data_IF_145785536721
#
_entry.id   IF_145785536721
#
_cell.length_a   1.000
_cell.length_b   1.000
_cell.length_c   1.000
_cell.angle_alpha   90.00
_cell.angle_beta   90.00
_cell.angle_gamma   90.00
#
_symmetry.space_group_name_H-M   'P 1'
#
loop_
_entity.id
_entity.type
_entity.pdbx_description
1 polymer ?
#
# COMPACT_ATOMS: atom_id res chain seq x y z
N UNK A 1 -15.72 -5.97 73.74
CA UNK A 1 -14.40 -5.30 73.82
C UNK A 1 -14.12 -4.33 72.79
N UNK A 2 -14.59 -3.00 73.14
CA UNK A 2 -13.96 -1.59 72.71
C UNK A 2 -13.14 -1.50 71.18
N UNK A 3 -14.30 -0.66 70.36
CA UNK A 3 -14.14 0.17 69.31
C UNK A 3 -13.34 1.03 69.56
N UNK A 4 -12.51 1.60 68.68
CA UNK A 4 -11.99 2.71 67.56
C UNK A 4 -11.80 3.11 66.38
N UNK A 5 -12.85 3.54 65.85
CA UNK A 5 -12.80 4.41 64.96
C UNK A 5 -11.63 5.44 64.65
N UNK A 6 -11.54 5.67 63.31
CA UNK A 6 -10.83 6.45 62.70
C UNK A 6 -11.35 7.73 61.32
N UNK A 7 -12.03 8.44 61.47
CA UNK A 7 -12.20 9.59 60.80
C UNK A 7 -11.23 9.78 59.54
N UNK A 8 -11.30 9.61 58.44
CA UNK A 8 -10.34 10.98 57.65
C UNK A 8 -10.89 11.55 57.21
N UNK A 9 -10.37 13.08 57.06
CA UNK A 9 -11.19 13.87 56.41
C UNK A 9 -10.81 14.09 55.49
N UNK A 10 -12.05 14.47 54.69
CA UNK A 10 -11.87 14.98 53.06
C UNK A 10 -11.51 16.56 52.88
N UNK A 11 -10.33 16.63 52.42
CA UNK A 11 -9.96 18.13 52.04
C UNK A 11 -10.44 18.28 50.64
N UNK A 12 -11.98 19.49 50.32
CA UNK A 12 -11.68 19.56 49.02
C UNK A 12 -10.62 20.72 48.40
N UNK A 13 -10.16 20.23 47.66
CA UNK A 13 -9.43 21.25 46.61
C UNK A 13 -10.32 22.08 45.82
N UNK A 14 -9.93 23.35 45.97
CA UNK A 14 -11.01 24.33 44.80
C UNK A 14 -10.33 24.46 43.87
N UNK A 15 -11.32 24.61 42.98
CA UNK A 15 -10.47 24.49 41.10
C UNK A 15 -10.81 26.05 41.22
N UNK A 16 -9.70 27.10 40.79
CA UNK A 16 -9.49 28.87 40.68
C UNK A 16 -9.99 28.91 39.24
N UNK A 17 -11.53 29.12 39.22
CA UNK A 17 -11.81 29.66 37.64
C UNK A 17 -10.73 30.85 37.30
N UNK A 18 -9.63 31.10 36.46
CA UNK A 18 -8.80 31.93 35.64
C UNK A 18 -9.88 32.31 34.41
N UNK A 19 -10.05 33.79 34.75
CA UNK A 19 -10.55 35.28 34.02
C UNK A 19 -9.73 35.37 33.28
N UNK A 20 -9.97 35.49 32.06
CA UNK A 20 -8.85 36.38 31.02
C UNK A 20 -8.91 37.89 31.55
N UNK A 21 -7.66 38.72 31.60
CA UNK A 21 -7.50 40.18 31.76
C UNK A 21 -7.81 40.60 30.43
N UNK A 22 -8.10 42.23 30.55
CA UNK A 22 -8.50 42.47 29.22
C UNK A 22 -6.84 43.19 28.48
N UNK A 23 -6.61 42.95 27.18
CA UNK A 23 -5.12 43.10 26.47
C UNK A 23 -5.25 44.94 26.68
N UNK A 24 -4.06 45.39 27.05
CA UNK A 24 -3.68 46.88 27.46
C UNK A 24 -2.61 47.16 25.76
N UNK A 25 -2.84 48.28 25.62
CA UNK A 25 -2.36 48.33 24.09
C UNK A 25 -0.98 48.46 24.59
N UNK A 26 -0.02 48.09 23.19
CA UNK A 26 1.49 47.90 23.03
C UNK A 26 2.01 49.27 22.86
N UNK A 27 3.53 49.83 23.54
CA UNK A 27 4.14 50.94 23.14
C UNK A 27 4.87 51.16 22.31
N UNK A 28 4.27 52.42 21.51
CA UNK A 28 5.12 52.56 20.01
C UNK A 28 6.57 52.46 20.50
N UNK A 29 7.18 51.36 20.38
CA UNK A 29 8.94 52.01 20.04
C UNK A 29 9.40 52.40 18.49
N UNK A 30 10.26 53.41 19.20
CA UNK A 30 11.05 53.86 17.89
C UNK A 30 12.26 52.65 17.59
N UNK A 31 12.54 53.02 16.77
CA UNK A 31 13.60 52.42 15.69
C UNK A 31 15.07 52.23 16.30
N UNK A 32 15.03 50.93 16.62
CA UNK A 32 16.96 50.68 16.60
C UNK A 32 17.18 49.86 15.35
N UNK A 33 17.81 50.12 14.17
CA UNK A 33 18.47 49.27 13.16
C UNK A 33 18.90 48.02 14.02
N UNK A 34 18.35 47.15 13.25
CA UNK A 34 18.91 45.73 13.25
C UNK A 34 20.26 45.36 12.64
N UNK A 35 20.93 45.14 14.25
CA UNK A 35 22.34 44.73 13.94
C UNK A 35 22.34 43.78 12.62
N UNK A 36 23.46 44.12 11.52
CA UNK A 36 24.11 43.33 10.74
C UNK A 36 23.94 41.69 11.16
N UNK A 37 22.98 40.59 11.27
CA UNK A 37 23.21 39.40 11.64
C UNK A 37 24.37 38.63 10.56
N UNK A 38 25.58 38.22 10.85
CA UNK A 38 26.15 37.36 9.45
C UNK A 38 25.40 36.16 8.85
N UNK A 39 24.95 36.01 7.84
CA UNK A 39 24.48 34.80 7.40
C UNK A 39 24.73 33.44 8.02
N UNK A 40 24.09 32.61 8.76
CA UNK A 40 24.26 31.38 9.40
C UNK A 40 25.64 30.60 8.25
N UNK A 41 26.81 29.90 8.46
CA UNK A 41 27.34 29.40 7.75
C UNK A 41 26.30 28.28 7.30
N UNK A 42 26.57 28.06 5.97
CA UNK A 42 26.02 26.91 4.74
C UNK A 42 25.91 25.39 5.51
N UNK A 43 25.21 24.62 5.48
CA UNK A 43 25.03 23.76 5.90
C UNK A 43 26.20 22.84 5.22
N UNK A 44 27.40 22.23 5.57
CA UNK A 44 28.12 21.46 5.24
C UNK A 44 27.65 20.10 4.42
N UNK A 45 28.53 20.40 2.84
CA UNK A 45 27.52 18.86 2.51
C UNK A 45 27.89 17.87 3.27
N UNK A 46 27.35 16.74 2.92
CA UNK A 46 27.60 15.51 3.54
C UNK A 46 28.86 14.94 3.49
N UNK A 47 29.33 14.41 4.17
CA UNK A 47 31.18 13.83 3.67
C UNK A 47 30.65 12.70 2.66
N UNK A 48 31.30 12.69 1.82
CA UNK A 48 30.87 11.77 0.56
C UNK A 48 31.25 10.25 1.49
N UNK A 49 30.27 9.10 0.61
CA UNK A 49 30.15 7.64 1.54
C UNK A 49 31.97 7.05 1.46
N UNK A 50 32.09 6.73 2.42
CA UNK A 50 33.27 6.07 2.60
C UNK A 50 32.41 4.64 1.84
N UNK A 51 33.63 4.63 0.85
CA UNK A 51 33.51 3.08 0.37
C UNK A 51 34.20 1.95 0.70
N UNK A 52 34.05 1.36 1.75
CA UNK A 52 33.93 0.15 2.42
C UNK A 52 35.30 -0.89 1.32
N UNK A 53 36.26 -1.36 1.04
CA UNK A 53 37.05 -2.87 0.38
C UNK A 53 35.74 -3.40 0.33
N UNK A 54 35.30 -4.63 -0.50
CA UNK A 54 34.92 -6.01 -0.16
C UNK A 54 35.79 -6.48 1.01
N UNK A 55 34.73 -7.32 1.67
CA UNK A 55 35.32 -8.52 2.61
C UNK A 55 36.22 -9.34 2.26
N UNK A 56 36.61 -10.22 2.80
CA UNK A 56 37.33 -11.37 2.23
C UNK A 56 36.69 -12.31 1.79
N UNK A 57 36.37 -13.03 1.22
CA UNK A 57 35.68 -14.34 0.84
C UNK A 57 36.56 -15.83 1.26
N UNK A 58 35.90 -16.83 1.86
CA UNK A 58 36.29 -18.13 1.68
C UNK A 58 35.94 -18.85 0.20
N UNK A 59 36.33 -19.39 -0.15
CA UNK A 59 36.11 -19.99 -1.74
C UNK A 59 34.58 -21.01 -1.09
N UNK A 60 34.24 -21.50 -0.30
CA UNK A 60 33.21 -22.12 0.42
C UNK A 60 32.11 -21.20 0.29
N UNK A 61 32.46 -20.12 0.85
CA UNK A 61 31.56 -19.57 0.83
C UNK A 61 30.92 -18.45 -0.65
N UNK A 62 31.51 -18.43 -1.50
CA UNK A 62 31.61 -17.97 -2.54
C UNK A 62 30.97 -19.29 -3.37
N UNK A 63 31.51 -20.48 -3.48
CA UNK A 63 30.36 -21.86 -3.84
C UNK A 63 29.15 -21.89 -3.40
N UNK A 64 28.72 -21.17 -1.87
CA UNK A 64 27.50 -21.65 -1.83
C UNK A 64 27.11 -20.06 -2.29
N UNK A 65 26.73 -18.95 -2.53
CA UNK A 65 26.45 -17.90 -3.25
C UNK A 65 26.47 -18.48 -4.81
N UNK A 66 27.38 -19.20 -5.40
CA UNK A 66 27.13 -19.64 -6.75
C UNK A 66 25.89 -20.28 -6.67
N UNK A 67 26.04 -21.35 -6.02
CA UNK A 67 25.10 -22.18 -5.94
C UNK A 67 23.42 -21.44 -5.96
N UNK A 68 23.15 -20.51 -5.01
CA UNK A 68 22.10 -19.50 -4.52
C UNK A 68 21.68 -19.09 -5.87
N UNK A 69 22.58 -18.63 -6.54
CA UNK A 69 22.18 -17.91 -7.93
C UNK A 69 22.11 -18.67 -9.03
N UNK A 70 22.74 -19.99 -9.52
CA UNK A 70 22.35 -21.13 -10.32
C UNK A 70 20.48 -21.38 -9.55
N UNK A 71 20.53 -21.32 -8.62
CA UNK A 71 18.99 -21.58 -8.39
C UNK A 71 17.80 -20.56 -8.44
N UNK A 72 18.36 -19.71 -8.60
CA UNK A 72 17.02 -18.11 -8.65
C UNK A 72 16.27 -18.27 -9.72
N UNK A 73 16.35 -19.14 -10.44
CA UNK A 73 15.37 -19.26 -11.32
C UNK A 73 14.37 -19.89 -10.87
N UNK A 74 14.22 -20.43 -9.67
CA UNK A 74 13.06 -21.03 -8.81
C UNK A 74 12.39 -20.15 -7.87
N UNK A 75 13.23 -19.17 -7.71
CA UNK A 75 12.43 -18.03 -7.25
C UNK A 75 11.99 -16.68 -8.63
N UNK A 76 11.90 -17.44 -9.27
CA UNK A 76 11.41 -16.50 -10.61
C UNK A 76 12.03 -15.31 -11.39
N UNK A 77 13.51 -15.53 -11.13
CA UNK A 77 14.75 -14.84 -11.48
C UNK A 77 15.26 -15.11 -12.02
N UNK A 78 15.94 -14.23 -13.18
CA UNK A 78 17.45 -14.69 -14.07
C UNK A 78 18.57 -15.26 -13.50
N UNK A 79 19.40 -16.34 -13.57
CA UNK A 79 20.27 -16.58 -12.81
C UNK A 79 21.58 -15.64 -13.26
N UNK A 80 21.60 -15.01 -14.45
CA UNK A 80 22.17 -14.40 -15.32
C UNK A 80 23.08 -12.95 -15.39
N UNK A 81 21.10 -12.42 -14.14
CA UNK A 81 21.62 -10.90 -13.30
C UNK A 81 22.42 -10.88 -12.93
N UNK A 82 23.19 -12.06 -11.90
CA UNK A 82 24.03 -12.32 -10.78
C UNK A 82 25.55 -13.09 -10.99
N UNK A 83 25.72 -12.39 -12.39
CA UNK A 83 26.95 -13.20 -13.03
C UNK A 83 27.48 -13.94 -12.65
N UNK A 84 26.45 -15.34 -13.05
CA UNK A 84 26.94 -16.88 -12.20
C UNK A 84 28.67 -17.39 -12.62
N UNK A 85 29.13 -17.32 -14.21
CA UNK A 85 30.09 -17.43 -14.87
C UNK A 85 31.61 -16.55 -14.58
N UNK A 86 30.88 -15.44 -14.35
CA UNK A 86 32.53 -14.72 -13.82
C UNK A 86 32.37 -14.66 -12.16
N UNK A 87 31.56 -15.19 -12.07
CA UNK A 87 31.73 -15.75 -10.56
C UNK A 87 32.37 -17.38 -10.14
N UNK A 88 32.02 -17.99 -10.94
CA UNK A 88 32.75 -19.48 -10.83
C UNK A 88 34.29 -19.06 -11.62
N UNK A 89 33.90 -18.34 -12.85
CA UNK A 89 35.92 -17.90 -13.27
C UNK A 89 36.47 -17.58 -11.95
N UNK A 90 36.40 -16.49 -11.28
CA UNK A 90 37.15 -15.55 -10.05
C UNK A 90 37.33 -16.78 -9.18
N UNK A 91 36.37 -17.86 -8.71
CA UNK A 91 36.67 -18.86 -8.11
C UNK A 91 38.18 -19.85 -8.36
N UNK A 92 38.01 -20.19 -9.63
CA UNK A 92 38.68 -20.72 -10.68
C UNK A 92 40.56 -20.62 -10.51
N UNK A 93 40.24 -19.08 -10.49
CA UNK A 93 41.30 -18.34 -10.81
C UNK A 93 42.09 -18.22 -9.34
N UNK A 94 41.23 -18.54 -8.39
CA UNK A 94 42.19 -18.66 -7.05
C UNK A 94 42.88 -16.98 -6.63
N UNK A 95 42.07 -16.17 -7.01
CA UNK A 95 42.67 -14.71 -6.58
C UNK A 95 41.48 -14.12 -5.85
N UNK A 96 42.19 -14.20 -4.68
CA UNK A 96 41.52 -13.73 -3.34
C UNK A 96 40.40 -12.35 -3.82
N UNK A 97 41.15 -11.39 -4.30
CA UNK A 97 40.87 -9.89 -4.42
C UNK A 97 39.68 -10.03 -6.06
N UNK A 98 39.48 -10.50 -6.65
CA UNK A 98 38.56 -11.00 -7.86
C UNK A 98 37.77 -11.51 -7.50
N UNK A 99 37.71 -12.73 -6.34
CA UNK A 99 36.58 -13.37 -5.65
C UNK A 99 35.78 -12.05 -4.62
N UNK A 100 36.53 -11.73 -4.11
CA UNK A 100 35.81 -10.66 -2.83
C UNK A 100 35.01 -9.69 -3.83
N UNK A 101 35.45 -9.18 -4.79
CA UNK A 101 34.94 -8.07 -5.84
C UNK A 101 33.56 -8.82 -6.22
N UNK A 102 33.77 -9.83 -6.82
CA UNK A 102 32.79 -10.32 -7.77
C UNK A 102 31.37 -10.96 -7.16
N UNK A 103 31.85 -11.64 -5.70
CA UNK A 103 30.97 -12.22 -4.94
C UNK A 103 30.57 -11.13 -3.98
N UNK A 104 30.92 -10.35 -3.36
CA UNK A 104 30.20 -8.96 -2.99
C UNK A 104 29.21 -8.31 -4.26
N UNK A 105 29.75 -7.85 -5.29
CA UNK A 105 28.75 -7.19 -6.18
C UNK A 105 27.94 -8.26 -6.08
N UNK A 106 27.73 -9.65 -6.59
CA UNK A 106 26.71 -10.81 -6.81
C UNK A 106 25.96 -11.09 -5.36
N UNK A 107 26.47 -10.97 -4.47
CA UNK A 107 25.62 -11.10 -3.03
C UNK A 107 24.87 -10.03 -3.35
N UNK A 108 25.22 -8.64 -3.14
CA UNK A 108 24.60 -7.06 -2.90
C UNK A 108 23.38 -7.03 -4.03
N UNK A 109 23.46 -7.42 -5.47
CA UNK A 109 22.67 -7.22 -6.00
C UNK A 109 21.13 -8.30 -5.96
N UNK A 110 21.93 -9.52 -5.40
CA UNK A 110 20.67 -10.70 -5.40
C UNK A 110 19.93 -10.63 -4.14
N UNK A 111 20.84 -9.87 -2.94
CA UNK A 111 20.16 -10.06 -1.51
C UNK A 111 19.33 -8.86 -1.66
N UNK A 112 19.08 -7.41 -2.22
CA UNK A 112 18.64 -6.49 -2.87
C UNK A 112 17.45 -7.37 -3.75
N UNK A 113 17.22 -8.06 -4.53
CA UNK A 113 16.27 -8.77 -5.59
C UNK A 113 15.44 -9.68 -4.73
N UNK A 114 15.83 -9.97 -3.68
CA UNK A 114 15.41 -10.98 -2.92
C UNK A 114 14.55 -10.28 -1.69
N UNK A 115 14.64 -9.63 -1.63
CA UNK A 115 14.28 -8.28 -0.26
C UNK A 115 13.32 -7.50 -0.86
N UNK A 116 13.33 -6.66 -2.23
CA UNK A 116 12.54 -6.07 -2.68
C UNK A 116 12.05 -6.46 -3.83
N UNK A 117 12.42 -7.22 -4.29
CA UNK A 117 12.13 -7.89 -5.83
C UNK A 117 13.34 -7.17 -7.00
N UNK A 118 13.08 -7.40 -8.22
CA UNK A 118 14.14 -7.04 -9.13
C UNK A 118 13.67 -5.82 -9.88
N UNK A 119 12.26 -5.59 -10.37
CA UNK A 119 11.72 -4.19 -10.55
C UNK A 119 11.54 -3.45 -9.51
N UNK A 120 11.84 -2.03 -9.76
CA UNK A 120 12.14 -0.77 -9.11
C UNK A 120 11.50 0.48 -9.72
N UNK A 121 11.52 1.40 -9.06
CA UNK A 121 11.37 2.77 -9.19
C UNK A 121 10.04 2.69 -9.89
N UNK A 122 10.20 4.03 -10.83
CA UNK A 122 8.85 4.00 -11.98
C UNK A 122 8.12 2.85 -12.42
N UNK A 123 9.06 1.63 -12.65
CA UNK A 123 8.03 0.47 -13.21
C UNK A 123 7.08 -0.57 -12.06
N UNK A 124 7.43 -0.12 -11.29
CA UNK A 124 6.58 -0.28 -9.94
C UNK A 124 5.16 -0.17 -9.85
N UNK A 125 4.84 0.85 -10.92
CA UNK A 125 3.53 1.68 -11.56
C UNK A 125 2.66 1.83 -10.35
N UNK A 126 2.50 3.21 -10.09
CA UNK A 126 1.51 3.46 -8.44
C UNK A 126 1.93 2.88 -7.13
N UNK A 127 3.15 2.54 -7.30
CA UNK A 127 3.33 1.94 -5.96
C UNK A 127 3.87 2.90 -4.56
N UNK A 128 3.42 2.77 -3.86
CA UNK A 128 3.28 3.75 -3.16
C UNK A 128 3.46 3.01 -1.55
N UNK A 129 4.03 1.88 -1.39
CA UNK A 129 3.93 1.08 0.26
C UNK A 129 6.19 1.56 0.14
N UNK A 130 6.32 1.68 1.41
CA UNK A 130 7.37 2.34 1.98
C UNK A 130 7.80 0.58 2.30
N UNK A 131 8.89 0.05 1.87
CA UNK A 131 9.37 -0.96 2.74
C UNK A 131 11.27 -0.51 3.24
N UNK A 132 11.38 -0.51 4.10
CA UNK A 132 12.51 -0.49 5.15
C UNK A 132 13.59 -1.60 5.60
N UNK A 133 13.00 -2.90 4.95
CA UNK A 133 13.17 -4.09 5.79
C UNK A 133 15.37 -4.01 4.99
N UNK A 134 15.36 -3.85 4.33
CA UNK A 134 17.13 -4.05 3.94
C UNK A 134 17.41 -2.91 3.69
N UNK A 135 18.27 -2.09 4.65
CA UNK A 135 18.89 -1.07 4.18
C UNK A 135 20.57 -1.09 4.22
N UNK A 136 20.89 -0.21 3.26
CA UNK A 136 22.61 -0.76 3.11
C UNK A 136 23.26 -0.81 4.08
N UNK A 137 23.10 -1.01 5.21
CA UNK A 137 23.93 -1.01 6.97
C UNK A 137 23.51 -2.29 6.70
N UNK A 138 22.35 -2.57 6.89
CA UNK A 138 21.75 -4.03 7.07
C UNK A 138 21.73 -5.33 5.96
N UNK A 139 22.30 -4.84 4.86
CA UNK A 139 23.01 -5.76 3.65
C UNK A 139 24.45 -5.75 3.89
N UNK A 140 25.02 -4.58 4.51
CA UNK A 140 26.30 -5.09 4.82
C UNK A 140 26.83 -6.08 5.95
N UNK A 141 26.06 -5.44 7.18
CA UNK A 141 25.75 -6.28 8.07
C UNK A 141 25.23 -7.45 8.12
N UNK A 142 24.35 -8.33 7.34
CA UNK A 142 24.15 -9.55 6.50
C UNK A 142 25.06 -10.00 6.01
N UNK A 143 25.85 -9.51 5.27
CA UNK A 143 26.96 -10.33 4.28
C UNK A 143 28.11 -10.42 5.41
N UNK A 144 28.76 -9.86 6.53
CA UNK A 144 29.60 -9.99 7.11
C UNK A 144 29.26 -10.89 8.07
N UNK A 145 27.97 -11.18 8.83
CA UNK A 145 27.45 -12.07 9.48
C UNK A 145 27.36 -13.43 8.86
N UNK A 146 27.17 -13.37 7.52
CA UNK A 146 27.15 -14.57 6.29
C UNK A 146 28.15 -15.13 6.51
N UNK A 147 29.01 -14.54 5.98
CA UNK A 147 30.69 -15.02 5.84
C UNK A 147 31.22 -15.37 7.38
N UNK A 148 30.80 -14.60 8.67
CA UNK A 148 31.21 -15.25 9.83
C UNK A 148 31.09 -16.46 10.36
N UNK A 149 29.70 -16.62 10.00
CA UNK A 149 28.92 -17.81 10.34
C UNK A 149 29.26 -18.86 9.12
N UNK A 150 29.91 -18.79 8.01
CA UNK A 150 29.96 -19.73 6.43
C UNK A 150 28.31 -20.67 5.99
N UNK A 151 27.68 -19.19 6.09
CA UNK A 151 26.05 -19.63 5.93
C UNK A 151 25.44 -18.64 4.79
N UNK A 152 25.92 -18.26 3.61
CA UNK A 152 25.40 -17.32 2.46
C UNK A 152 24.47 -17.64 2.03
N UNK A 153 24.35 -19.16 1.70
CA UNK A 153 22.97 -19.36 1.49
C UNK A 153 21.60 -19.15 2.02
N UNK A 154 21.75 -19.29 3.27
CA UNK A 154 20.77 -19.18 4.34
C UNK A 154 20.13 -17.85 4.82
N UNK A 155 21.51 -16.87 5.00
CA UNK A 155 21.11 -15.63 4.49
C UNK A 155 20.44 -15.27 3.57
N UNK A 156 20.77 -15.34 2.61
CA UNK A 156 20.04 -15.24 1.31
C UNK A 156 18.45 -15.47 1.41
N UNK A 157 18.39 -16.45 1.51
CA UNK A 157 16.58 -17.29 1.29
C UNK A 157 16.13 -16.97 2.50
N UNK A 158 16.83 -16.23 3.36
CA UNK A 158 16.14 -15.79 4.82
C UNK A 158 15.15 -14.34 4.17
N UNK A 159 16.00 -13.64 3.39
CA UNK A 159 15.37 -12.34 2.88
C UNK A 159 14.14 -12.82 1.87
N UNK A 160 13.75 -13.93 1.54
CA UNK A 160 12.59 -14.35 0.69
C UNK A 160 11.61 -14.06 1.33
N UNK A 161 9.90 -13.95 0.74
CA UNK A 161 8.56 -14.06 1.23
C UNK A 161 8.13 -15.33 2.24
N UNK A 162 7.71 -14.81 3.34
CA UNK A 162 7.78 -16.14 3.96
C UNK A 162 6.08 -16.89 3.48
N UNK A 163 5.20 -15.87 3.08
CA UNK A 163 3.91 -16.11 3.05
C UNK A 163 3.52 -16.89 2.13
N UNK A 164 2.53 -17.88 2.60
CA UNK A 164 2.30 -19.01 1.79
C UNK A 164 1.69 -18.68 0.49
N UNK A 165 1.18 -17.61 -0.11
CA UNK A 165 0.89 -17.13 -1.67
C UNK A 165 2.12 -17.58 -2.13
N UNK A 166 3.65 -17.00 -1.80
CA UNK A 166 4.69 -17.08 -2.57
C UNK A 166 4.66 -18.08 -3.04
N UNK A 167 5.29 -18.60 -1.57
CA UNK A 167 5.47 -20.22 -2.10
C UNK A 167 4.51 -20.89 -2.65
N UNK A 168 3.25 -21.11 -3.19
CA UNK A 168 2.50 -21.47 -3.45
C UNK A 168 2.81 -20.93 -5.24
N UNK A 169 3.15 -19.96 -5.56
CA UNK A 169 3.63 -19.54 -6.97
C UNK A 169 4.81 -20.20 -6.87
N UNK A 170 5.68 -20.27 -6.33
CA UNK A 170 7.12 -20.76 -6.79
C UNK A 170 7.12 -22.59 -7.19
N UNK A 171 6.16 -22.98 -6.21
CA UNK A 171 5.93 -25.19 -6.80
C UNK A 171 5.06 -24.30 -8.05
N UNK A 172 4.51 -23.50 -8.42
CA UNK A 172 4.01 -23.66 -9.63
C UNK A 172 4.76 -23.69 -11.01
N UNK A 173 6.32 -22.84 -10.31
CA UNK A 173 7.19 -22.57 -11.44
C UNK A 173 7.57 -23.63 -12.12
N UNK A 174 7.13 -25.12 -11.27
CA UNK A 174 7.43 -26.63 -11.64
C UNK A 174 6.84 -26.96 -12.37
N UNK A 175 5.64 -26.39 -12.65
CA UNK A 175 4.98 -26.74 -13.77
C UNK A 175 5.00 -26.82 -15.10
N UNK A 176 4.55 -27.72 -16.24
CA UNK A 176 4.63 -27.44 -17.46
C UNK A 176 3.70 -26.31 -17.79
N UNK A 177 4.87 -24.98 -18.28
CA UNK A 177 3.88 -23.64 -18.69
C UNK A 177 4.27 -22.77 -19.97
N UNK A 178 3.94 -22.38 -20.32
CA UNK A 178 3.71 -21.44 -21.89
C UNK A 178 4.57 -20.37 -20.74
N UNK A 179 5.20 -19.90 -22.22
CA UNK A 179 6.34 -18.35 -21.50
C UNK A 179 5.23 -17.84 -20.66
N UNK A 180 4.35 -16.95 -21.27
CA UNK A 180 2.57 -16.02 -20.40
C UNK A 180 2.42 -16.19 -19.35
N UNK A 181 2.20 -17.87 -19.22
CA UNK A 181 2.18 -17.97 -18.26
C UNK A 181 3.23 -17.81 -17.05
N UNK A 182 4.40 -18.37 -17.39
CA UNK A 182 5.67 -18.67 -16.68
C UNK A 182 6.34 -16.79 -16.33
N UNK A 183 5.77 -15.99 -17.04
CA UNK A 183 6.12 -14.58 -16.63
C UNK A 183 4.68 -13.84 -16.21
N UNK A 184 4.00 -14.11 -16.37
CA UNK A 184 2.67 -13.74 -14.67
C UNK A 184 3.17 -14.35 -13.67
N UNK A 185 3.61 -16.13 -13.45
CA UNK A 185 4.10 -16.17 -12.25
C UNK A 185 4.79 -15.86 -11.19
N UNK A 186 6.06 -15.34 -12.42
CA UNK A 186 7.33 -14.45 -12.29
C UNK A 186 7.21 -12.75 -12.03
N UNK A 187 6.38 -12.51 -12.29
CA UNK A 187 5.92 -10.90 -11.66
C UNK A 187 5.26 -11.03 -10.87
N UNK A 188 4.27 -11.91 -10.56
CA UNK A 188 3.45 -11.74 -8.87
C UNK A 188 4.02 -12.19 -7.96
N UNK A 189 5.62 -12.98 -8.40
CA UNK A 189 6.76 -13.48 -7.08
C UNK A 189 7.61 -12.06 -6.40
N UNK A 190 7.75 -11.30 -7.87
CA UNK A 190 8.72 -10.35 -7.79
C UNK A 190 7.48 -9.11 -7.25
N UNK A 191 5.88 -9.02 -7.34
CA UNK A 191 5.33 -8.49 -6.50
C UNK A 191 5.40 -8.63 -4.86
N UNK A 192 5.44 -9.56 -4.46
CA UNK A 192 5.26 -10.43 -3.11
C UNK A 192 6.19 -9.85 -2.41
N UNK A 193 7.61 -9.65 -3.09
CA UNK A 193 9.03 -8.64 -2.37
C UNK A 193 8.82 -7.30 -2.42
N UNK A 194 7.70 -6.80 -2.89
CA UNK A 194 7.54 -5.23 -2.41
C UNK A 194 6.75 -4.84 -1.64
N UNK A 195 6.08 -6.28 -0.90
CA UNK A 195 5.17 -5.86 0.28
C UNK A 195 6.98 -6.04 1.71
N UNK A 196 6.26 -5.47 2.54
CA UNK A 196 6.86 -5.73 3.69
C UNK A 196 7.28 -7.07 3.95
N UNK A 197 8.33 -7.63 4.74
CA UNK A 197 8.48 -8.81 5.28
C UNK A 197 7.30 -9.32 6.50
N UNK A 198 7.05 -8.78 7.40
CA UNK A 198 6.33 -8.96 8.15
C UNK A 198 5.09 -8.03 7.81
N UNK A 199 4.00 -8.39 7.52
CA UNK A 199 2.56 -7.72 7.38
C UNK A 199 1.82 -8.07 8.87
N UNK A 200 2.31 -8.19 9.84
CA UNK A 200 1.32 -8.33 11.13
C UNK A 200 0.86 -9.38 11.25
N UNK A 201 0.52 -9.70 12.18
CA UNK A 201 -0.62 -11.09 12.44
C UNK A 201 -1.75 -11.04 12.27
N UNK A 202 -2.14 -9.79 11.68
CA UNK A 202 -3.96 -9.39 11.35
C UNK A 202 -3.91 -8.17 10.64
N UNK A 203 -4.30 -8.33 9.57
CA UNK A 203 -4.26 -7.34 8.34
C UNK A 203 -5.49 -6.87 7.20
N UNK A 204 -5.54 -6.63 6.64
CA UNK A 204 -6.63 -6.20 5.56
C UNK A 204 -6.03 -6.39 3.83
N UNK A 205 -6.00 -7.48 3.20
CA UNK A 205 -5.58 -6.96 2.04
C UNK A 205 -6.32 -7.26 0.89
N UNK A 206 -6.16 -5.70 0.07
CA UNK A 206 -7.45 -5.33 -1.47
C UNK A 206 -6.53 -5.75 -2.16
N UNK A 207 -6.84 -6.96 -2.92
CA UNK A 207 -6.60 -7.09 -4.25
C UNK A 207 -7.44 -6.88 -5.11
N UNK A 208 -6.57 -5.26 -6.18
CA UNK A 208 -7.22 -4.77 -7.11
C UNK A 208 -7.67 -6.05 -8.31
N UNK A 209 -6.99 -6.48 -8.77
CA UNK A 209 -7.11 -7.42 -10.51
C UNK A 209 -8.33 -8.73 -9.51
N UNK A 210 -8.04 -9.00 -8.98
CA UNK A 210 -9.21 -10.22 -8.37
C UNK A 210 -10.74 -9.40 -7.60
N UNK A 211 -10.47 -7.74 -7.79
CA UNK A 211 -11.92 -7.53 -6.51
C UNK A 211 -11.89 -7.89 -5.57
N UNK A 212 -11.00 -8.17 -4.38
CA UNK A 212 -11.75 -8.59 -3.18
C UNK A 212 -10.82 -7.61 -2.37
N UNK A 213 -11.17 -7.67 -1.50
CA UNK A 213 -11.00 -6.96 -0.20
C UNK A 213 -10.60 -8.28 1.20
N UNK A 214 -9.65 -8.80 2.07
CA UNK A 214 -9.77 -9.70 3.05
C UNK A 214 -8.98 -9.82 3.96
N UNK A 215 -10.07 -9.58 5.12
CA UNK A 215 -9.38 -9.96 6.31
C UNK A 215 -8.51 -11.20 6.95
N UNK A 216 -7.17 -11.40 6.93
CA UNK A 216 -6.72 -12.26 7.04
C UNK A 216 -5.70 -12.12 9.05
N UNK A 217 -6.03 -13.47 9.37
CA UNK A 217 -5.64 -13.69 10.74
C UNK A 217 -4.68 -14.45 10.50
N UNK A 218 -3.20 -14.42 11.60
CA UNK A 218 -1.99 -15.17 11.09
C UNK A 218 -2.10 -16.05 10.06
N UNK A 219 -2.46 -15.37 9.22
CA UNK A 219 -1.41 -15.87 8.05
C UNK A 219 -2.66 -16.93 7.05
N UNK A 220 -4.26 -16.97 7.59
CA UNK A 220 -5.12 -17.27 7.32
C UNK A 220 -6.44 -16.24 7.27
N UNK A 221 -7.29 -16.13 5.61
CA UNK A 221 -8.18 -15.31 5.33
C UNK A 221 -9.38 -15.96 5.98
N UNK A 222 -9.89 -15.06 7.24
CA UNK A 222 -11.10 -15.21 8.17
C UNK A 222 -12.29 -14.59 7.68
N UNK A 223 -12.02 -13.14 6.64
CA UNK A 223 -13.18 -12.44 6.18
C UNK A 223 -12.77 -12.55 4.89
N UNK A 224 -13.93 -12.70 3.91
CA UNK A 224 -13.50 -12.14 2.46
C UNK A 224 -14.69 -11.50 0.98
N UNK A 225 -14.27 -10.00 1.03
CA UNK A 225 -15.74 -9.26 0.34
C UNK A 225 -15.31 -8.67 -0.72
N UNK A 226 -16.32 -8.91 -1.87
CA UNK A 226 -16.33 -8.17 -2.95
C UNK A 226 -15.59 -6.83 -2.89
N UNK A 227 -14.70 -6.44 -4.03
CA UNK A 227 -14.69 -5.00 -3.84
C UNK A 227 -15.03 -4.44 -5.30
N UNK A 228 -15.02 -3.18 -5.34
CA UNK A 228 -15.21 -1.99 -6.69
C UNK A 228 -14.15 -1.47 -6.55
N UNK A 229 -13.29 -1.21 -7.18
CA UNK A 229 -11.84 -0.52 -7.53
C UNK A 229 -12.27 0.85 -8.51
N UNK A 230 -10.89 1.67 -8.63
CA UNK A 230 -11.10 2.71 -9.47
C UNK A 230 -11.28 2.27 -10.90
N UNK A 231 -11.72 3.16 -11.62
CA UNK A 231 -11.79 2.91 -12.87
C UNK A 231 -10.43 3.15 -13.51
N UNK A 232 -10.16 3.19 -14.49
CA UNK A 232 -9.11 3.03 -15.77
C UNK A 232 -8.30 4.39 -15.69
N UNK A 233 -9.33 5.35 -15.81
CA UNK A 233 -8.62 6.87 -15.35
C UNK A 233 -8.99 7.10 -14.48
N UNK A 234 -9.27 6.57 -13.48
CA UNK A 234 -8.97 7.19 -11.95
C UNK A 234 -8.47 5.59 -11.18
N UNK A 235 -7.47 4.97 -11.52
CA UNK A 235 -6.99 3.54 -10.80
C UNK A 235 -7.13 3.69 -9.70
N UNK A 236 -7.02 2.59 -8.74
CA UNK A 236 -6.89 2.66 -7.13
C UNK A 236 -5.28 2.62 -7.21
N UNK A 237 -4.45 3.39 -6.36
CA UNK A 237 -3.12 3.34 -6.00
C UNK A 237 -3.09 2.10 -5.79
N UNK A 238 -1.81 1.47 -5.40
CA UNK A 238 -0.76 0.34 -4.72
C UNK A 238 -0.25 1.72 -3.21
N UNK A 239 -0.34 1.07 -2.14
CA UNK A 239 -0.49 1.68 -1.01
C UNK A 239 -0.71 0.38 0.28
N UNK A 240 -0.04 1.11 1.45
CA UNK A 240 -0.03 0.86 2.95
C UNK A 240 -0.81 2.08 3.73
N UNK A 241 -1.54 1.14 4.57
CA UNK A 241 -2.71 2.58 5.46
C UNK A 241 -3.00 1.33 6.40
N UNK A 242 -2.45 1.93 7.55
CA UNK A 242 -3.53 2.02 9.19
C UNK A 242 -5.07 2.35 9.46
N UNK A 243 -5.41 1.09 9.33
CA UNK A 243 -6.77 1.75 9.75
C UNK A 243 -6.89 1.21 11.32
N UNK A 244 -7.52 2.54 11.43
CA UNK A 244 -7.59 3.01 12.82
C UNK A 244 -9.34 2.98 13.80
N UNK A 245 -10.29 2.64 12.90
CA UNK A 245 -11.72 2.54 12.86
C UNK A 245 -12.42 2.89 12.02
N UNK A 246 -14.31 3.10 12.40
CA UNK A 246 -14.68 3.59 11.35
C UNK A 246 -15.97 4.84 11.93
N UNK A 247 -16.00 5.39 10.85
CA UNK A 247 -17.38 6.36 10.53
C UNK A 247 -18.57 5.96 10.36
N UNK A 248 -19.44 5.89 11.21
CA UNK A 248 -20.79 5.27 10.62
C UNK A 248 -21.43 6.26 10.15
N UNK A 249 -22.43 5.95 9.89
CA UNK A 249 -23.02 7.33 8.85
C UNK A 249 -22.37 8.46 8.30
N UNK A 250 -21.58 8.25 7.46
CA UNK A 250 -20.19 9.64 7.27
C UNK A 250 -20.99 10.42 6.58
N UNK A 251 -20.54 11.58 6.58
CA UNK A 251 -20.74 12.65 5.73
C UNK A 251 -20.09 12.70 5.05
N UNK A 252 -20.36 12.69 3.20
CA UNK A 252 -19.29 12.61 2.31
C UNK A 252 -18.52 13.40 1.81
N UNK A 253 -17.69 13.99 2.10
CA UNK A 253 -17.49 15.34 1.75
C UNK A 253 -16.41 15.22 0.07
N UNK A 254 -17.46 15.77 -0.29
CA UNK A 254 -17.38 15.46 -2.36
C UNK A 254 -15.39 16.44 -3.01
N UNK A 255 -14.63 15.27 -3.17
CA UNK A 255 -13.37 15.74 -3.53
C UNK A 255 -13.40 17.09 -4.71
N UNK A 256 -12.59 17.68 -4.72
CA UNK A 256 -12.75 18.93 -5.60
C UNK A 256 -12.52 18.72 -7.04
N UNK A 257 -12.08 17.49 -7.32
CA UNK A 257 -11.57 16.79 -8.56
C UNK A 257 -12.66 16.29 -9.40
N UNK A 258 -14.17 16.06 -8.54
CA UNK A 258 -15.41 15.58 -9.18
C UNK A 258 -16.61 16.67 -8.48
N UNK A 259 -16.51 17.53 -7.79
CA UNK A 259 -16.99 18.64 -7.74
C UNK A 259 -18.16 19.33 -8.62
N UNK A 260 -17.46 19.92 -9.86
CA UNK A 260 -18.11 19.86 -11.09
C UNK A 260 -19.35 19.11 -11.40
N UNK A 261 -19.11 17.59 -10.99
CA UNK A 261 -20.11 16.43 -11.32
C UNK A 261 -21.19 16.65 -9.95
N UNK A 262 -21.01 17.42 -9.52
CA UNK A 262 -22.29 16.84 -8.15
C UNK A 262 -22.48 18.26 -7.34
N UNK A 263 -22.38 19.72 -8.48
CA UNK A 263 -22.40 20.84 -8.48
C UNK A 263 -24.36 20.93 -8.92
N UNK A 264 -25.07 21.30 -7.62
CA UNK A 264 -26.19 21.59 -8.38
C UNK A 264 -27.59 20.39 -8.04
N UNK A 265 -26.39 19.14 -8.18
CA UNK A 265 -27.66 18.57 -8.13
C UNK A 265 -27.94 18.00 -6.79
N UNK A 266 -29.29 17.28 -7.00
CA UNK A 266 -30.30 17.13 -5.18
C UNK A 266 -29.68 16.14 -4.64
N UNK A 267 -29.61 16.25 -3.54
CA UNK A 267 -28.59 15.52 -2.07
C UNK A 267 -27.57 15.87 -2.04
N UNK A 268 -27.03 16.76 -2.28
CA UNK A 268 -25.54 17.47 -1.93
C UNK A 268 -26.09 18.82 -1.57
N UNK A 269 -25.27 19.25 -0.21
CA UNK A 269 -25.51 20.63 0.12
C UNK A 269 -23.77 21.26 0.32
N UNK A 270 -23.99 22.69 -0.22
CA UNK A 270 -22.79 23.29 -0.28
C UNK A 270 -22.55 23.57 0.94
N UNK A 271 -20.98 23.95 1.09
CA UNK A 271 -20.42 24.79 1.85
C UNK A 271 -19.95 25.71 1.41
N UNK A 272 -20.24 27.02 1.84
CA UNK A 272 -20.24 28.20 1.45
C UNK A 272 -18.85 28.85 2.18
N UNK A 273 -18.26 29.82 1.88
CA UNK A 273 -17.40 30.52 2.70
C UNK A 273 -18.45 31.97 3.20
N UNK A 274 -18.13 31.83 4.72
CA UNK A 274 -19.22 32.61 5.46
C UNK A 274 -18.80 34.48 5.22
N UNK A 275 -18.27 34.86 4.17
CA UNK A 275 -17.23 36.34 4.20
C UNK A 275 -18.37 36.40 2.60
N UNK A 276 -17.73 35.75 1.15
CA UNK A 276 -17.76 36.12 0.57
C UNK A 276 -19.64 35.09 -0.26
N UNK A 277 -20.12 34.65 0.42
CA UNK A 277 -21.10 33.71 -0.21
C UNK A 277 -20.63 32.38 -1.05
N UNK A 278 -19.37 32.65 -1.38
CA UNK A 278 -18.89 31.45 -2.96
C UNK A 278 -19.21 30.16 -2.31
N UNK A 279 -19.42 29.12 -2.99
CA UNK A 279 -19.09 28.08 -2.97
C UNK A 279 -17.80 27.67 -2.24
N UNK A 280 -17.64 26.84 -1.58
CA UNK A 280 -15.63 26.56 -1.08
C UNK A 280 -15.75 24.69 -1.42
N UNK A 281 -16.66 24.08 -1.09
CA UNK A 281 -17.48 22.63 -1.27
C UNK A 281 -18.34 22.22 -1.40
N UNK A 282 -18.69 20.89 -1.91
CA UNK A 282 -19.41 20.11 -1.81
C UNK A 282 -19.65 18.88 -0.85
N UNK A 283 -20.73 18.84 -0.01
CA UNK A 283 -20.96 17.54 0.90
C UNK A 283 -21.97 16.70 0.65
N UNK A 284 -22.01 15.05 0.98
CA UNK A 284 -23.28 14.57 1.06
C UNK A 284 -24.14 13.95 2.39
N UNK A 285 -24.88 14.32 3.14
CA UNK A 285 -25.41 14.23 4.04
C UNK A 285 -25.24 12.23 4.31
N UNK A 286 -25.33 11.72 5.32
CA UNK A 286 -25.75 10.51 6.01
C UNK A 286 -27.21 9.75 5.25
N UNK A 287 -27.64 8.58 4.53
CA UNK A 287 -28.63 8.08 3.80
C UNK A 287 -28.56 7.41 2.95
N UNK A 288 -29.37 6.68 2.40
CA UNK A 288 -29.96 5.93 1.27
C UNK A 288 -28.89 6.10 -0.02
N UNK A 289 -28.81 7.44 -0.12
CA UNK A 289 -28.32 8.06 -1.59
C UNK A 289 -26.81 8.20 -1.33
N UNK A 290 -26.67 8.13 0.13
CA UNK A 290 -24.52 8.15 0.21
C UNK A 290 -23.94 7.50 -0.66
N UNK A 291 -22.62 8.68 -1.26
CA UNK A 291 -21.77 7.64 -2.37
C UNK A 291 -21.07 6.88 -1.05
N UNK A 292 -20.75 7.40 0.34
CA UNK A 292 -20.31 5.95 0.66
C UNK A 292 -21.17 5.27 1.67
N UNK A 293 -22.15 5.11 1.66
CA UNK A 293 -22.99 4.13 2.07
C UNK A 293 -23.16 4.27 3.69
N UNK A 294 -23.45 3.66 4.37
CA UNK A 294 -23.28 3.72 6.21
C UNK A 294 -22.19 3.46 6.50
N UNK A 295 -21.13 3.40 5.55
CA UNK A 295 -20.04 3.59 6.78
C UNK A 295 -18.39 3.74 5.64
N UNK A 296 -17.59 4.11 6.79
CA UNK A 296 -16.55 4.46 5.59
C UNK A 296 -14.98 4.08 6.66
N UNK A 297 -14.11 3.74 6.34
CA UNK A 297 -12.93 3.33 7.30
C UNK A 297 -11.88 4.40 7.09
N UNK A 298 -11.34 4.83 8.47
CA UNK A 298 -10.60 5.35 8.74
C UNK A 298 -9.26 5.15 8.87
N UNK A 299 -8.42 5.48 7.25
CA UNK A 299 -6.97 5.26 6.93
C UNK A 299 -6.38 6.25 6.47
N UNK A 300 -5.78 7.23 7.72
CA UNK A 300 -5.12 8.35 6.98
C UNK A 300 -3.90 7.88 5.86
N UNK A 301 -3.61 8.44 4.92
CA UNK A 301 -2.90 8.46 3.88
C UNK A 301 -2.75 9.54 2.90
N UNK A 302 -1.92 9.98 2.08
CA UNK A 302 -1.81 11.00 1.10
C UNK A 302 -2.47 11.01 -0.05
N UNK A 303 -2.85 9.61 -0.24
CA UNK A 303 -3.72 9.84 -1.78
C UNK A 303 -5.44 9.85 -1.35
N UNK A 304 -5.66 10.17 0.20
CA UNK A 304 -7.23 10.18 0.47
C UNK A 304 -7.98 8.65 0.07
N UNK A 305 -7.06 7.22 -0.14
CA UNK A 305 -8.02 6.65 -0.01
C UNK A 305 -8.54 5.71 0.44
N UNK A 306 -9.50 5.30 0.61
CA UNK A 306 -10.49 4.44 1.97
C UNK A 306 -10.92 3.26 1.44
N UNK A 307 -11.28 2.37 2.24
CA UNK A 307 -12.35 1.56 2.49
C UNK A 307 -13.55 1.83 2.50
N UNK A 308 -14.80 1.84 1.94
CA UNK A 308 -15.91 2.30 2.43
C UNK A 308 -17.62 1.13 1.73
N UNK A 309 -18.23 1.80 2.48
CA UNK A 309 -19.88 1.08 2.01
C UNK A 309 -20.28 2.05 0.34
N UNK A 310 -21.43 1.20 -0.25
CA UNK A 310 -22.31 1.99 -0.91
C UNK A 310 -23.53 2.27 -1.28
N UNK A 311 -24.20 2.85 -1.83
CA UNK A 311 -25.17 2.61 -1.90
C UNK A 311 -25.54 2.00 -3.01
N UNK A 312 -24.86 1.98 -4.93
CA UNK A 312 -24.47 1.33 -5.63
C UNK A 312 -24.49 -0.16 -5.84
N UNK A 313 -25.12 -1.14 -4.40
CA UNK A 313 -24.70 -2.11 -4.16
C UNK A 313 -24.88 -3.53 -5.93
N UNK A 314 -25.83 -2.97 -6.42
CA UNK A 314 -25.44 -4.10 -7.99
C UNK A 314 -24.22 -3.66 -8.33
N UNK A 315 -23.20 -2.77 -8.17
CA UNK A 315 -22.19 -3.25 -8.61
C UNK A 315 -21.09 -3.75 -8.30
N UNK A 316 -21.09 -4.88 -7.74
CA UNK A 316 -20.62 -6.06 -6.79
C UNK A 316 -20.97 -7.03 -7.52
N UNK A 317 -22.41 -7.16 -8.48
CA UNK A 317 -22.74 -8.35 -9.47
C UNK A 317 -21.96 -8.08 -11.02
N UNK A 318 -20.71 -7.05 -11.21
CA UNK A 318 -20.28 -6.88 -12.65
C UNK A 318 -19.25 -8.09 -12.58
N UNK A 319 -19.06 -8.57 -13.87
CA UNK A 319 -17.89 -9.14 -13.90
C UNK A 319 -16.27 -8.11 -13.75
N UNK A 320 -16.00 -7.17 -14.13
CA UNK A 320 -15.22 -5.95 -14.24
C UNK A 320 -15.89 -5.28 -13.32
N UNK A 321 -15.19 -4.78 -11.83
CA UNK A 321 -15.60 -3.70 -11.07
C UNK A 321 -14.85 -2.93 -10.73
N UNK A 322 -14.19 -2.25 -12.17
CA UNK A 322 -13.53 -0.74 -12.19
C UNK A 322 -14.52 0.21 -12.11
N UNK A 323 -14.97 1.12 -11.04
CA UNK A 323 -15.92 2.05 -11.29
C UNK A 323 -15.63 3.05 -10.16
N UNK A 324 -15.09 3.04 -9.61
CA UNK A 324 -14.29 3.97 -8.66
C UNK A 324 -13.91 5.42 -8.92
N UNK A 325 -13.83 6.19 -7.92
CA UNK A 325 -12.93 7.42 -8.70
C UNK A 325 -11.64 7.44 -7.37
N UNK A 326 -11.07 5.79 -7.25
CA UNK A 326 -9.91 5.57 -6.78
C UNK A 326 -9.85 4.65 -5.39
N UNK A 327 -11.16 5.12 -4.37
CA UNK A 327 -11.67 4.62 -3.21
C UNK A 327 -11.88 3.28 -3.92
N UNK A 328 -11.96 2.22 -2.82
CA UNK A 328 -12.62 0.63 -2.65
C UNK A 328 -13.78 0.67 -2.03
N UNK A 329 -14.67 0.80 -2.48
CA UNK A 329 -16.33 -0.06 -2.37
C UNK A 329 -15.90 -1.63 -1.78
N UNK A 330 -16.70 -1.82 -0.67
CA UNK A 330 -16.47 -2.85 -0.03
C UNK A 330 -17.95 -3.66 0.11
N UNK A 331 -18.12 -4.96 -0.18
CA UNK A 331 -19.50 -5.51 0.05
C UNK A 331 -19.67 -6.24 1.25
N UNK A 332 -20.65 -5.87 2.33
CA UNK A 332 -20.83 -5.89 3.43
C UNK A 332 -19.62 -5.69 4.83
N UNK A 333 -19.14 -4.69 4.13
CA UNK A 333 -18.55 -3.97 4.73
C UNK A 333 -18.79 -3.99 6.13
N UNK A 334 -20.05 -4.24 6.41
CA UNK A 334 -20.03 -4.01 8.08
C UNK A 334 -19.99 -4.83 8.64
N UNK A 335 -20.21 -5.94 7.78
CA UNK A 335 -20.15 -7.33 8.97
C UNK A 335 -18.32 -7.56 8.91
N UNK A 336 -17.33 -7.03 8.06
CA UNK A 336 -16.43 -6.67 8.07
C UNK A 336 -15.77 -5.88 9.56
N UNK A 337 -16.65 -4.71 9.68
CA UNK A 337 -16.91 -3.73 10.34
C UNK A 337 -16.92 -4.29 12.13
N UNK A 338 -17.68 -4.61 11.81
CA UNK A 338 -18.64 -5.48 13.18
C UNK A 338 -17.20 -6.88 13.83
N UNK A 339 -16.71 -7.66 13.03
CA UNK A 339 -15.98 -8.10 13.40
C UNK A 339 -14.70 -7.41 14.04
N UNK A 340 -14.07 -5.93 13.70
CA UNK A 340 -12.97 -5.43 13.77
C UNK A 340 -13.59 -4.49 15.01
N UNK A 341 -14.69 -4.20 15.53
CA UNK A 341 -15.31 -3.44 16.99
C UNK A 341 -15.50 -4.04 17.97
N UNK A 342 -16.20 -5.55 17.34
CA UNK A 342 -16.09 -6.46 18.63
C UNK A 342 -15.21 -7.48 19.51
N UNK A 343 -13.94 -6.82 19.08
CA UNK A 343 -12.41 -7.17 19.78
C UNK A 343 -13.36 -6.91 21.74
N UNK A 344 -12.11 -7.76 22.07
CA UNK A 344 -11.86 -7.74 23.65
C UNK A 344 -11.06 -6.31 23.89
N UNK A 345 -11.96 -6.07 25.13
CA UNK A 345 -10.99 -4.64 25.15
C UNK A 345 -12.30 -3.38 24.83
N UNK A 346 -13.00 -3.60 23.68
CA UNK A 346 -13.25 -2.57 22.76
C UNK A 346 -14.66 -2.11 23.10
N UNK A 347 -15.15 -0.90 22.66
CA UNK A 347 -16.34 -0.21 23.24
C UNK A 347 -17.67 -0.63 22.72
N UNK A 348 -17.59 -1.13 21.52
CA UNK A 348 -18.60 -1.12 20.56
C UNK A 348 -18.85 -2.71 20.25
N UNK A 349 -20.04 -3.32 20.56
CA UNK A 349 -20.67 -4.20 20.10
C UNK A 349 -21.44 -4.20 19.04
N UNK A 350 -22.02 -5.54 18.39
CA UNK A 350 -22.55 -5.80 17.17
C UNK A 350 -24.25 -4.84 17.18
N UNK A 351 -25.09 -4.49 18.53
CA UNK A 351 -26.01 -3.61 18.52
C UNK A 351 -26.10 -2.70 18.74
N UNK A 352 -24.97 -1.86 19.62
CA UNK A 352 -24.74 -0.67 19.72
C UNK A 352 -23.88 -0.04 18.22
N UNK A 353 -23.30 -1.10 17.30
CA UNK A 353 -23.16 -0.44 15.75
C UNK A 353 -24.52 -0.13 15.11
N UNK A 354 -25.58 -1.18 15.34
CA UNK A 354 -26.44 -1.16 15.09
C UNK A 354 -27.81 0.17 15.24
N UNK A 355 -27.53 0.32 16.75
CA UNK A 355 -28.07 1.37 16.98
C UNK A 355 -28.26 2.57 16.26
N UNK A 356 -26.54 2.80 16.33
CA UNK A 356 -25.69 3.96 15.54
C UNK A 356 -26.27 4.31 14.21
N UNK A 357 -26.01 3.10 13.59
CA UNK A 357 -26.41 2.84 12.43
C UNK A 357 -28.30 3.37 11.84
N UNK A 358 -28.97 3.19 12.78
CA UNK A 358 -30.42 3.47 13.03
C UNK A 358 -30.77 4.89 13.45
N UNK A 359 -29.60 5.51 13.85
CA UNK A 359 -30.15 6.69 14.47
C UNK A 359 -29.53 7.96 13.32
N UNK A 360 -29.15 7.66 12.20
CA UNK A 360 -28.39 8.20 11.38
C UNK A 360 -27.26 9.38 11.69
N UNK A 361 -27.17 9.38 12.98
CA UNK A 361 -26.13 10.41 13.09
C UNK A 361 -24.77 10.40 12.90
N UNK A 362 -23.54 10.51 12.69
CA UNK A 362 -22.46 10.46 12.52
C UNK A 362 -21.35 10.45 13.42
N UNK A 363 -21.15 8.72 13.62
CA UNK A 363 -19.82 8.70 14.63
C UNK A 363 -18.93 8.05 14.20
N UNK A 364 -17.65 8.07 15.19
CA UNK A 364 -16.23 6.92 14.95
C UNK A 364 -16.65 6.49 15.90
N UNK A 365 -16.28 5.39 15.20
CA UNK A 365 -15.90 3.60 15.80
C UNK A 365 -14.45 3.26 15.72
N UNK A 366 -14.04 3.61 16.85
CA UNK A 366 -11.95 3.29 17.36
C UNK A 366 -12.37 1.95 17.26
N UNK A 367 -11.33 0.97 16.36
CA UNK A 367 -10.82 0.08 16.75
C UNK A 367 -9.77 -0.49 18.33
N UNK A 368 -9.87 -1.50 18.36
CA UNK A 368 -9.25 -1.93 19.69
C UNK A 368 -7.00 -1.46 19.11
N UNK A 369 -7.31 -2.26 18.76
CA UNK A 369 -5.87 -2.01 17.66
C UNK A 369 -5.92 -1.76 16.22
N UNK A 370 -5.29 -0.72 15.97
CA UNK A 370 -4.87 -0.40 14.20
C UNK A 370 -4.87 -1.55 13.95
N UNK A 371 -4.95 -1.61 12.44
CA UNK A 371 -4.53 -2.83 11.62
C UNK A 371 -4.04 -2.36 10.29
N UNK A 372 -2.77 -2.63 9.69
CA UNK A 372 -2.08 -2.58 8.33
C UNK A 372 -3.40 -2.62 7.18
N UNK A 373 -3.77 -1.94 5.96
CA UNK A 373 -4.57 -2.29 4.99
C UNK A 373 -3.51 -2.31 3.69
N UNK A 374 -3.40 -3.10 3.41
CA UNK A 374 -2.62 -3.61 1.83
C UNK A 374 -3.27 -3.31 0.80
N UNK A 375 -3.03 -2.20 -0.26
CA UNK A 375 -4.03 -2.39 -1.27
C UNK A 375 -2.66 -2.89 -2.56
N UNK A 376 -3.28 -3.76 -3.30
CA UNK A 376 -2.14 -4.34 -3.88
C UNK A 376 -2.85 -4.96 -5.51
N UNK A 377 -1.86 -5.19 -6.37
CA UNK A 377 -2.09 -5.46 -7.41
C UNK A 377 -1.70 -6.59 -7.98
N UNK A 378 -2.29 -8.10 -7.55
CA UNK A 378 -2.00 -9.40 -7.76
C UNK A 378 -2.83 -10.16 -9.30
N UNK A 379 -2.14 -10.16 -10.01
CA UNK A 379 -2.97 -10.70 -11.08
C UNK A 379 -2.38 -12.53 -11.51
N UNK A 380 -1.90 -13.03 -10.38
CA UNK A 380 -2.18 -14.24 -10.28
C UNK A 380 -1.74 -14.87 -8.55
N UNK A 381 -2.67 -15.46 -7.80
CA UNK A 381 -2.67 -15.96 -6.83
C UNK A 381 -3.10 -17.31 -6.56
N UNK A 382 -2.66 -18.02 -5.24
CA UNK A 382 -2.86 -19.14 -5.40
C UNK A 382 -3.90 -19.67 -4.48
N UNK A 383 -4.52 -20.51 -5.06
CA UNK A 383 -6.17 -21.34 -4.09
C UNK A 383 -5.80 -21.68 -3.23
N UNK A 384 -6.93 -21.88 -2.32
CA UNK A 384 -6.69 -23.03 -1.16
C UNK A 384 -5.96 -24.51 -1.24
N UNK A 385 -6.50 -25.12 -2.88
CA UNK A 385 -5.96 -26.53 -3.47
C UNK A 385 -5.07 -26.26 -3.76
N UNK A 386 -4.06 -24.72 -3.95
CA UNK A 386 -2.56 -25.00 -4.10
C UNK A 386 -2.97 -24.52 -5.88
N UNK A 387 -4.31 -24.38 -6.39
CA UNK A 387 -3.97 -23.61 -8.36
C UNK A 387 -4.13 -22.36 -8.15
N UNK A 388 -3.43 -22.24 -9.23
CA UNK A 388 -3.26 -20.62 -9.51
C UNK A 388 -4.43 -20.32 -10.84
N UNK A 389 -4.97 -19.22 -10.01
CA UNK A 389 -5.74 -18.01 -10.43
C UNK A 389 -5.48 -17.21 -10.63
N UNK A 390 -5.51 -17.11 -12.44
CA UNK A 390 -5.21 -15.67 -12.83
C UNK A 390 -6.75 -14.74 -13.01
N UNK A 391 -5.76 -13.31 -12.62
CA UNK A 391 -6.70 -12.29 -13.29
C UNK A 391 -6.36 -11.17 -14.23
N UNK A 392 -7.87 -10.64 -15.05
CA UNK A 392 -7.29 -9.58 -15.87
C UNK A 392 -6.51 -8.40 -14.75
N UNK A 393 -5.27 -8.18 -15.88
CA UNK A 393 -4.39 -6.71 -15.80
C UNK A 393 -5.45 -5.56 -16.30
N UNK A 394 -6.57 -4.99 -15.04
CA UNK A 394 -7.71 -4.00 -15.24
C UNK A 394 -7.26 -2.72 -15.99
N UNK A 395 -5.75 -2.61 -15.14
CA UNK A 395 -4.90 -1.20 -15.32
C UNK A 395 -4.03 -1.41 -16.50
N UNK A 396 -3.40 -2.70 -17.13
CA UNK A 396 -2.14 -2.71 -18.15
C UNK A 396 -0.85 -2.82 -17.45
N UNK A 397 -0.74 -2.93 -16.14
CA UNK A 397 0.51 -2.89 -15.55
C UNK A 397 1.35 -4.23 -15.60
N UNK A 398 0.78 -4.90 -16.18
CA UNK A 398 1.97 -6.25 -16.27
C UNK A 398 2.99 -6.46 -16.78
N UNK A 399 2.75 -5.63 -18.45
CA UNK A 399 3.31 -5.26 -19.50
C UNK A 399 4.54 -4.93 -18.87
N UNK A 400 4.91 -3.43 -18.42
CA UNK A 400 5.52 -2.79 -17.71
C UNK A 400 6.52 -3.42 -17.16
N UNK A 401 5.98 -4.66 -16.35
CA UNK A 401 6.51 -5.04 -14.93
C UNK A 401 7.35 -6.12 -15.42
N UNK A 402 6.76 -7.07 -16.55
CA UNK A 402 7.04 -8.06 -17.05
C UNK A 402 8.67 -7.90 -17.63
N UNK A 403 8.50 -6.79 -18.81
CA UNK A 403 9.37 -5.61 -19.54
C UNK A 403 10.73 -5.51 -18.36
N UNK A 404 10.37 -4.89 -17.35
CA UNK A 404 11.77 -4.44 -16.61
C UNK A 404 12.35 -6.32 -15.46
N UNK A 405 11.54 -6.67 -14.96
CA UNK A 405 11.67 -8.51 -15.03
C UNK A 405 12.72 -9.20 -15.95
N UNK A 406 12.42 -8.81 -17.09
CA UNK A 406 13.28 -9.38 -18.42
C UNK A 406 14.37 -8.49 -19.04
N UNK A 407 14.90 -7.35 -18.21
CA UNK A 407 15.75 -6.49 -18.69
C UNK A 407 15.48 -5.79 -20.08
N UNK A 408 14.51 -6.05 -20.42
CA UNK A 408 14.03 -5.41 -21.83
C UNK A 408 13.63 -3.90 -21.68
N UNK A 409 13.98 -3.38 -23.12
CA UNK A 409 13.99 -1.93 -23.07
C UNK A 409 12.19 -1.60 -22.93
N UNK A 410 12.18 -0.53 -22.09
CA UNK A 410 10.79 0.04 -22.08
C UNK A 410 9.90 0.16 -23.45
N UNK A 411 8.81 -0.16 -23.54
CA UNK A 411 8.09 -0.10 -25.26
C UNK A 411 8.13 1.84 -24.74
N UNK A 412 8.46 2.03 -25.86
CA UNK A 412 7.95 3.37 -26.19
C UNK A 412 6.99 3.98 -25.82
N UNK A 413 6.49 5.04 -24.90
CA UNK A 413 4.81 5.07 -24.67
C UNK A 413 4.39 5.85 -26.49
N UNK A 414 3.44 5.47 -26.94
CA UNK A 414 3.43 6.46 -27.71
C UNK A 414 2.51 7.22 -26.71
N UNK A 415 2.71 8.55 -27.19
CA UNK A 415 2.43 9.94 -27.03
C UNK A 415 1.27 9.86 -27.76
N UNK A 416 0.18 9.99 -27.08
CA UNK A 416 -1.07 9.96 -27.24
C UNK A 416 -1.04 11.86 -27.63
N UNK A 417 -1.24 12.53 -28.92
CA UNK A 417 -1.34 14.22 -29.17
C UNK A 417 -2.09 14.34 -27.65
N UNK A 418 -2.71 13.84 -27.13
CA UNK A 418 -3.73 14.57 -25.78
C UNK A 418 -2.72 14.30 -24.37
N UNK A 419 -1.49 13.84 -24.53
CA UNK A 419 -0.90 14.57 -23.71
C UNK A 419 0.46 15.19 -23.58
N UNK A 420 0.58 15.76 -24.94
CA UNK A 420 1.97 16.64 -25.32
C UNK A 420 0.66 18.56 -24.85
N UNK A 421 -0.39 18.13 -24.61
CA UNK A 421 -1.81 19.48 -24.30
C UNK A 421 -1.52 19.30 -23.63
N UNK A 422 -1.67 18.71 -22.69
CA UNK A 422 -1.72 18.84 -21.03
C UNK A 422 -0.17 19.47 -20.62
N UNK A 423 0.62 19.24 -20.69
CA UNK A 423 1.91 19.61 -20.35
C UNK A 423 2.46 21.30 -20.84
N UNK A 424 1.78 21.92 -21.96
CA UNK A 424 1.87 23.19 -22.20
C UNK A 424 0.63 23.91 -21.18
N UNK A 425 -0.41 23.51 -21.00
CA UNK A 425 -1.57 23.83 -19.48
C UNK A 425 -1.35 23.82 -18.49
N UNK A 426 -0.37 22.93 -18.00
CA UNK A 426 0.04 23.06 -16.95
C UNK A 426 0.45 24.59 -16.23
N UNK A 427 0.48 25.77 -17.10
CA UNK A 427 1.12 27.44 -16.10
C UNK A 427 0.10 28.27 -16.35
N UNK A 428 -0.94 27.86 -17.34
CA UNK A 428 -1.91 28.61 -17.40
C UNK A 428 -3.53 27.92 -17.34
N UNK A 429 -4.14 27.99 -16.91
CA UNK A 429 -6.16 28.16 -16.67
C UNK A 429 -6.40 26.52 -15.92
N UNK A 430 -6.73 27.21 -14.92
CA UNK A 430 -8.13 26.33 -14.54
C UNK A 430 -8.96 27.20 -15.40
N UNK A 431 -9.13 26.33 -16.41
CA UNK A 431 -11.31 25.93 -16.84
C UNK A 431 -11.21 25.34 -18.10
N UNK A 432 -12.76 24.41 -18.06
CA UNK A 432 -13.13 24.20 -18.93
C UNK A 432 -12.99 22.20 -19.06
N UNK A 433 -13.94 21.42 -18.66
CA UNK A 433 -13.62 20.01 -19.06
C UNK A 433 -15.11 19.81 -19.76
N UNK A 434 -15.28 18.88 -21.40
CA UNK A 434 -16.54 18.56 -21.37
C UNK A 434 -17.49 17.52 -21.29
N UNK A 435 -18.64 17.26 -21.49
CA UNK A 435 -19.52 16.52 -20.90
C UNK A 435 -19.24 15.31 -21.73
N UNK A 436 -19.47 13.93 -21.31
CA UNK A 436 -19.54 12.37 -21.93
C UNK A 436 -20.22 12.03 -22.46
N UNK A 437 -20.07 11.73 -23.45
CA UNK A 437 -21.06 11.20 -24.91
C UNK A 437 -21.01 9.68 -24.32
N UNK A 438 -22.19 9.27 -25.04
CA UNK A 438 -22.69 7.51 -24.37
C UNK A 438 -21.95 6.29 -25.19
N UNK A 439 -21.26 5.87 -25.15
CA UNK A 439 -20.68 4.52 -25.33
C UNK A 439 -21.59 3.60 -25.76
N UNK A 440 -21.71 3.27 -27.40
CA UNK A 440 -22.68 2.05 -27.69
C UNK A 440 -22.36 0.40 -26.63
N UNK A 441 -23.53 -0.44 -26.72
CA UNK A 441 -23.58 -1.69 -25.86
C UNK A 441 -22.71 -2.54 -26.99
N UNK A 442 -21.81 -3.36 -26.42
CA UNK A 442 -21.44 -4.80 -27.38
C UNK A 442 -21.71 -5.62 -25.95
N UNK A 443 -22.30 -6.39 -26.04
CA UNK A 443 -22.63 -7.52 -25.79
C UNK A 443 -21.61 -8.58 -25.26
N UNK A 444 -20.66 -8.63 -23.82
CA UNK A 444 -20.02 -9.71 -23.69
C UNK A 444 -20.06 -11.27 -23.54
N UNK A 445 -19.51 -11.87 -24.04
CA UNK A 445 -20.26 -13.49 -23.64
C UNK A 445 -20.01 -14.06 -22.40
N UNK A 446 -20.63 -14.88 -21.74
CA UNK A 446 -20.27 -14.95 -19.94
C UNK A 446 -19.35 -15.87 -19.91
N UNK A 447 -18.41 -15.26 -19.79
CA UNK A 447 -16.91 -15.88 -18.56
C UNK A 447 -17.78 -16.68 -17.43
N UNK A 448 -17.68 -18.28 -17.63
CA UNK A 448 -17.71 -19.38 -16.61
C UNK A 448 -16.80 -18.34 -14.98
N UNK A 449 -17.48 -18.06 -14.24
CA UNK A 449 -16.64 -17.76 -12.68
C UNK A 449 -16.22 -19.09 -12.51
N UNK A 450 -14.94 -19.77 -12.81
CA UNK A 450 -14.11 -20.98 -12.58
C UNK A 450 -13.57 -20.08 -10.71
N UNK A 451 -14.26 -20.95 -9.87
CA UNK A 451 -13.82 -21.40 -8.49
C UNK A 451 -12.92 -19.94 -7.66
N UNK A 452 -13.50 -18.93 -7.14
CA UNK A 452 -12.81 -18.02 -6.12
C UNK A 452 -12.18 -18.97 -5.13
N UNK A 453 -10.44 -19.10 -4.94
CA UNK A 453 -9.45 -19.60 -4.26
C UNK A 453 -9.98 -19.58 -3.19
N UNK A 454 -10.23 -18.18 -2.62
CA UNK A 454 -10.62 -17.94 -1.20
C UNK A 454 -12.01 -18.08 -0.71
N UNK A 455 -12.86 -18.69 -1.19
CA UNK A 455 -14.28 -19.04 -0.48
C UNK A 455 -14.42 -20.06 0.87
N UNK A 456 -15.14 -19.62 1.55
CA UNK A 456 -15.00 -20.62 2.55
C UNK A 456 -16.12 -21.43 2.21
N UNK A 457 -16.15 -22.68 2.56
CA UNK A 457 -17.52 -23.22 2.63
C UNK A 457 -18.39 -22.86 3.44
#
# INVERSE_FOLDING_TARGET
MLFRSLALASTASAIAQVTPDPIAPLPTARGQQPASQLPAPLPTPPAPPVILPPPFWPVADAADLLSVIQSAAAEGLSPNDYRPDALADAIASRDANRVAQVATDSFNKLSSDFAFGHVRGEDRIDWHVVDGDLTNDRQRALLDLALSQHRVGDALRGLLPTHPQYGALRVALTDPMNSAQVNTIRLNMDRWRWLPRDLGTRYIIVNVPAYTATLVENGVAVSRHKAVAGAIKTPTPQLSAMATGVILNPWWEVPTSISKEVAGKGGFVAVKNAKTGAVQRWRQPPGPSNALGQMKFVMPNPYAIYLHDTNAKSRFNSSVRAFSHGCVRTDKIGDLARLLLSEEGGTWDPDKVQMTLDSKKTQMASFVKPLPVYIVYFTAAAALDGTIVRYDDVYKRDGTVIAALLNQPRAAKKSTAAEAGLAKDATTAADTAPAAASAPKAKPAPIKLQNDPLRPR
#
